data_IF_473311983337
#
_entry.id   IF_473311983337
#
_cell.length_a   1.000
_cell.length_b   1.000
_cell.length_c   1.000
_cell.angle_alpha   90.00
_cell.angle_beta   90.00
_cell.angle_gamma   90.00
#
_symmetry.space_group_name_H-M   'P 1'
#
loop_
_entity.id
_entity.type
_entity.pdbx_description
1 polymer ?
#
# COMPACT_ATOMS: atom_id res chain seq x y z
N UNK A 1 26.06 -3.80 -12.25
CA UNK A 1 25.09 -4.37 -11.50
C UNK A 1 23.73 -3.73 -11.72
N UNK A 2 23.35 -4.20 -12.85
CA UNK A 2 21.67 -3.15 -13.14
C UNK A 2 21.12 -3.58 -11.88
N UNK A 3 20.59 -2.79 -11.68
CA UNK A 3 19.03 -2.33 -10.48
C UNK A 3 18.31 -2.69 -11.62
N UNK A 4 17.72 -4.21 -11.76
CA UNK A 4 16.43 -5.22 -12.16
C UNK A 4 15.33 -4.00 -11.18
N UNK A 5 14.35 -3.83 -12.43
CA UNK A 5 12.83 -3.05 -11.42
C UNK A 5 11.80 -3.73 -11.94
N UNK A 6 10.54 -4.19 -11.17
CA UNK A 6 9.22 -4.86 -11.85
C UNK A 6 8.48 -4.36 -12.21
N UNK A 7 8.00 -4.55 -13.19
CA UNK A 7 6.97 -3.84 -14.16
C UNK A 7 5.65 -4.99 -13.88
N UNK A 8 4.34 -3.85 -13.48
CA UNK A 8 3.04 -4.72 -13.39
C UNK A 8 2.09 -3.57 -13.44
N UNK A 9 0.71 -4.43 -13.70
CA UNK A 9 -0.05 -3.88 -13.44
C UNK A 9 -1.25 -3.62 -12.56
N UNK A 10 -1.54 -2.11 -12.18
CA UNK A 10 -2.12 -2.94 -11.20
C UNK A 10 -3.44 -2.86 -10.94
N UNK A 11 -3.66 -4.23 -9.62
CA UNK A 11 -5.27 -4.83 -9.90
C UNK A 11 -6.28 -4.39 -9.67
N UNK A 12 -6.67 -2.64 -9.22
CA UNK A 12 -7.38 -2.70 -9.17
C UNK A 12 -7.78 -1.30 -10.73
N UNK A 13 -6.94 -0.66 -11.10
CA UNK A 13 -6.89 0.48 -12.27
C UNK A 13 -6.11 0.25 -13.69
N UNK A 14 -5.80 -1.18 -13.47
CA UNK A 14 -4.51 -1.57 -14.04
C UNK A 14 -3.75 -0.79 -14.56
N UNK A 15 -3.31 0.53 -14.43
CA UNK A 15 -2.25 1.10 -14.63
C UNK A 15 -0.23 0.44 -14.15
N UNK A 16 0.07 0.52 -15.55
CA UNK A 16 1.65 0.21 -15.23
C UNK A 16 2.10 0.93 -14.12
N UNK A 17 3.07 0.01 -13.55
CA UNK A 17 4.01 0.53 -12.40
C UNK A 17 5.50 -0.06 -12.61
N UNK A 18 6.63 0.75 -12.03
CA UNK A 18 7.59 -0.03 -12.32
C UNK A 18 8.30 0.36 -11.16
N UNK A 19 8.53 -0.67 -10.27
CA UNK A 19 9.72 -0.93 -9.06
C UNK A 19 11.08 -0.76 -8.70
N UNK A 20 11.65 -0.43 -8.89
CA UNK A 20 13.09 -1.26 -8.01
C UNK A 20 13.23 -2.03 -6.86
N UNK A 21 14.39 -3.31 -7.45
CA UNK A 21 14.17 -3.99 -6.48
C UNK A 21 14.01 -3.90 -4.98
N UNK A 22 14.12 -2.83 -4.69
CA UNK A 22 14.34 -2.11 -3.07
C UNK A 22 12.85 -1.94 -2.61
N UNK A 23 11.99 -1.54 -3.58
CA UNK A 23 11.07 -0.96 -3.54
C UNK A 23 9.73 -2.05 -3.31
N UNK A 24 10.18 -3.39 -4.29
CA UNK A 24 9.51 -4.35 -4.80
C UNK A 24 9.30 -5.15 -3.39
N UNK A 25 8.26 -4.44 -2.52
CA UNK A 25 7.72 -5.58 -1.25
C UNK A 25 6.52 -6.87 -1.73
N UNK A 26 6.10 -7.13 -2.71
CA UNK A 26 5.20 -7.73 -3.02
C UNK A 26 3.64 -7.01 -3.40
N UNK A 27 4.45 -5.48 -4.16
CA UNK A 27 3.21 -4.92 -4.06
C UNK A 27 2.35 -4.88 -5.56
N UNK A 28 1.12 -4.66 -5.44
CA UNK A 28 -0.17 -5.09 -6.45
C UNK A 28 -1.05 -3.92 -6.78
N UNK A 29 -0.64 -2.83 -6.26
CA UNK A 29 -1.96 -1.56 -6.59
C UNK A 29 -0.42 -0.81 -6.72
N UNK A 30 -1.26 0.24 -7.43
CA UNK A 30 -0.33 1.66 -7.65
C UNK A 30 -0.61 2.51 -6.75
N UNK A 31 0.37 3.38 -7.05
CA UNK A 31 0.56 4.70 -5.43
C UNK A 31 -0.69 5.54 -5.64
N UNK A 32 -0.93 5.52 -6.48
CA UNK A 32 -2.33 6.73 -7.15
C UNK A 32 -3.84 6.36 -6.02
N UNK A 33 -3.55 5.87 -4.83
CA UNK A 33 -4.71 5.34 -3.93
C UNK A 33 -5.33 4.02 -4.28
N UNK A 34 -5.01 3.46 -4.94
CA UNK A 34 -6.00 2.20 -4.66
C UNK A 34 -5.02 1.09 -4.57
N UNK A 35 -4.47 1.46 -3.29
CA UNK A 35 -3.84 0.57 -2.65
C UNK A 35 -5.30 0.73 -0.89
N UNK A 36 -4.98 2.16 -0.72
CA UNK A 36 -5.91 2.56 0.34
C UNK A 36 -7.47 2.05 0.22
N UNK A 37 -8.36 2.22 -0.97
CA UNK A 37 -9.67 1.48 -1.72
C UNK A 37 -9.48 0.26 -1.36
N UNK A 38 -8.81 -1.01 -2.34
CA UNK A 38 -8.40 -2.50 -1.64
C UNK A 38 -8.42 -2.78 -0.20
N UNK A 39 -7.70 -1.70 0.27
CA UNK A 39 -7.85 -1.74 1.43
C UNK A 39 -9.04 -2.09 2.63
N UNK A 40 -9.69 -0.54 2.03
CA UNK A 40 -10.77 -0.33 2.78
C UNK A 40 -12.17 -1.49 2.55
N UNK A 41 -11.78 -1.90 1.23
CA UNK A 41 -13.03 -3.10 0.64
C UNK A 41 -12.72 -4.37 1.76
N UNK A 42 -11.76 -4.80 1.51
CA UNK A 42 -10.97 -5.60 1.81
C UNK A 42 -11.40 -5.95 3.28
N UNK A 43 -11.32 -4.64 4.08
CA UNK A 43 -11.39 -4.65 5.42
C UNK A 43 -12.59 -4.53 5.92
N UNK A 44 -13.50 -4.15 4.94
CA UNK A 44 -15.22 -3.91 5.28
C UNK A 44 -15.57 -5.77 4.89
N UNK A 45 -14.99 -6.34 4.09
CA UNK A 45 -15.78 -7.67 3.72
C UNK A 45 -15.18 -8.38 5.01
N UNK A 46 -14.00 -8.41 5.12
CA UNK A 46 -13.48 -8.98 6.26
C UNK A 46 -14.21 -8.98 7.11
N UNK A 47 -14.80 -7.63 7.88
CA UNK A 47 -15.32 -7.24 9.42
C UNK A 47 -16.79 -8.01 8.70
N UNK A 48 -17.45 -7.35 7.83
CA UNK A 48 -19.28 -8.34 7.70
C UNK A 48 -19.22 -9.49 7.91
N UNK A 49 -18.07 -10.27 7.39
CA UNK A 49 -17.47 -11.98 7.08
C UNK A 49 -17.51 -12.12 8.80
N UNK A 50 -16.55 -11.89 9.56
CA UNK A 50 -16.59 -11.47 11.18
C UNK A 50 -17.86 -11.23 11.64
N UNK A 51 -18.79 -10.45 12.01
CA UNK A 51 -20.04 -9.69 12.02
C UNK A 51 -21.16 -10.80 11.96
N UNK A 52 -20.59 -11.63 10.77
CA UNK A 52 -22.26 -12.52 10.65
C UNK A 52 -21.21 -14.22 11.65
N UNK A 53 -20.75 -14.00 12.10
CA UNK A 53 -20.00 -15.43 12.91
C UNK A 53 -20.85 -15.14 14.22
N UNK A 54 -21.00 -16.67 14.86
CA UNK A 54 -21.75 -16.60 16.41
C UNK A 54 -20.81 -15.34 17.32
N UNK A 55 -19.34 -15.50 17.07
CA UNK A 55 -18.74 -15.39 18.07
C UNK A 55 -18.93 -13.47 17.93
N UNK A 56 -18.78 -13.12 16.63
CA UNK A 56 -19.19 -11.42 16.29
C UNK A 56 -20.43 -11.05 16.63
N UNK A 57 -21.12 -11.96 16.80
CA UNK A 57 -22.59 -11.33 17.10
C UNK A 57 -22.66 -11.37 18.75
N UNK A 58 -22.04 -12.16 19.31
CA UNK A 58 -21.91 -12.44 20.39
C UNK A 58 -21.54 -10.97 21.27
N UNK A 59 -20.23 -10.55 20.53
CA UNK A 59 -19.06 -9.36 20.59
C UNK A 59 -19.82 -8.05 20.41
N UNK A 60 -20.82 -8.10 19.35
CA UNK A 60 -21.06 -7.11 18.86
C UNK A 60 -22.05 -6.60 19.88
N UNK A 61 -23.42 -7.83 20.63
CA UNK A 61 -24.44 -7.08 21.68
C UNK A 61 -23.52 -7.00 23.17
N UNK A 62 -22.89 -7.55 23.12
CA UNK A 62 -21.72 -7.08 24.38
C UNK A 62 -21.14 -5.39 24.47
N UNK A 63 -20.80 -5.26 23.50
CA UNK A 63 -20.49 -3.83 22.56
C UNK A 63 -21.89 -2.77 22.79
N UNK A 64 -22.81 -3.36 22.26
CA UNK A 64 -23.49 -2.27 22.41
C UNK A 64 -24.56 -2.63 23.53
N UNK A 65 -24.32 -3.54 24.28
CA UNK A 65 -24.91 -3.43 26.19
C UNK A 65 -23.84 -2.75 26.74
N UNK A 66 -22.64 -2.15 26.41
CA UNK A 66 -21.67 -1.22 27.15
C UNK A 66 -22.31 0.05 26.74
N UNK A 67 -22.24 0.16 25.50
CA UNK A 67 -22.22 1.46 24.90
C UNK A 67 -23.88 1.88 25.37
N UNK A 68 -24.64 1.22 25.87
CA UNK A 68 -25.85 1.81 26.24
C UNK A 68 -25.84 2.42 27.43
N UNK A 69 -24.69 1.76 28.41
CA UNK A 69 -24.83 1.76 29.88
C UNK A 69 -24.03 3.24 30.41
N UNK A 70 -23.30 3.52 29.29
CA UNK A 70 -21.82 4.48 29.04
C UNK A 70 -22.97 5.78 28.67
N UNK A 71 -24.02 5.36 27.86
CA UNK A 71 -25.02 7.06 27.65
C UNK A 71 -25.59 7.23 28.58
N UNK A 72 -26.13 6.22 29.47
CA UNK A 72 -27.27 6.21 29.87
C UNK A 72 -26.64 6.74 31.15
N UNK A 73 -25.55 6.66 31.25
CA UNK A 73 -24.35 7.18 32.99
C UNK A 73 -23.80 8.45 32.42
N UNK A 74 -23.60 8.71 31.57
CA UNK A 74 -23.34 10.07 30.42
C UNK A 74 -24.70 11.19 30.77
N UNK A 75 -26.05 10.69 30.75
CA UNK A 75 -27.20 11.31 30.82
C UNK A 75 -27.73 12.17 32.04
N UNK A 76 -26.90 11.12 33.18
CA UNK A 76 -27.44 10.96 35.41
C UNK A 76 -26.28 12.33 35.31
N UNK A 77 -25.10 12.25 34.76
CA UNK A 77 -24.35 13.23 35.54
C UNK A 77 -24.08 14.64 34.51
N UNK A 78 -23.79 15.79 34.89
CA UNK A 78 -23.90 16.78 33.92
C UNK A 78 -22.27 16.32 33.19
N UNK A 79 -22.30 16.42 32.08
CA UNK A 79 -20.94 15.86 31.38
C UNK A 79 -19.57 16.09 32.01
N UNK A 80 -18.24 15.56 32.12
CA UNK A 80 -17.59 16.51 32.67
C UNK A 80 -17.34 17.08 31.17
N UNK A 81 -16.50 18.30 31.66
CA UNK A 81 -16.10 19.51 30.05
C UNK A 81 -15.03 18.63 29.24
N UNK A 82 -14.81 17.89 28.49
CA UNK A 82 -14.51 16.93 28.16
C UNK A 82 -13.96 17.97 26.95
N UNK A 83 -12.83 19.03 26.95
CA UNK A 83 -12.10 19.87 26.04
C UNK A 83 -11.85 19.02 25.20
N UNK A 84 -12.88 18.93 23.96
CA UNK A 84 -12.77 18.60 22.44
C UNK A 84 -10.84 19.57 22.14
N UNK A 85 -9.95 18.64 22.24
CA UNK A 85 -8.85 19.52 21.24
C UNK A 85 -8.81 19.38 20.28
N UNK A 86 -9.70 19.84 19.18
CA UNK A 86 -9.72 19.75 18.17
C UNK A 86 -8.89 21.31 17.21
N UNK A 87 -7.92 21.50 18.36
CA UNK A 87 -7.38 22.80 17.45
C UNK A 87 -5.56 22.38 17.57
N UNK A 88 -5.28 21.30 16.57
CA UNK A 88 -3.74 21.48 15.95
C UNK A 88 -4.31 21.82 14.29
N UNK A 89 -4.37 23.24 14.11
CA UNK A 89 -3.97 23.85 13.14
C UNK A 89 -2.73 23.41 13.13
N UNK A 90 -2.40 23.18 11.75
CA UNK A 90 -0.64 23.54 11.01
C UNK A 90 -0.41 24.28 9.93
N UNK A 91 0.00 25.39 10.21
CA UNK A 91 0.70 26.77 9.76
C UNK A 91 0.63 26.32 8.18
N UNK A 92 -0.14 26.92 7.34
CA UNK A 92 0.11 27.17 5.81
C UNK A 92 1.83 27.50 5.54
N UNK A 93 2.53 26.16 4.91
CA UNK A 93 3.65 25.86 4.71
C UNK A 93 3.70 26.89 3.30
N UNK A 94 4.64 27.85 3.18
CA UNK A 94 4.74 28.65 1.83
C UNK A 94 5.08 28.01 1.13
N UNK A 95 4.77 28.27 -0.32
CA UNK A 95 5.42 27.42 -1.44
C UNK A 95 6.60 27.70 -1.64
N UNK A 96 7.19 26.43 -2.49
CA UNK A 96 8.23 26.49 -3.37
C UNK A 96 9.76 26.96 -3.52
N UNK A 97 10.69 26.12 -3.11
CA UNK A 97 12.07 26.27 -3.34
C UNK A 97 11.69 25.80 -4.99
N UNK A 98 12.09 26.67 -5.44
CA UNK A 98 13.18 26.58 -7.20
C UNK A 98 14.28 25.45 -7.09
N UNK A 99 14.00 24.45 -7.23
CA UNK A 99 14.70 23.74 -8.24
C UNK A 99 15.60 23.87 -9.14
N UNK A 100 16.81 24.57 -9.12
CA UNK A 100 17.65 24.91 -10.37
C UNK A 100 17.83 23.97 -11.14
N UNK A 101 17.50 24.12 -12.51
CA UNK A 101 17.48 22.41 -13.31
C UNK A 101 19.05 23.17 -13.93
N UNK A 102 19.93 22.24 -13.74
CA UNK A 102 21.67 22.53 -14.41
C UNK A 102 20.87 21.82 -15.46
N UNK A 103 21.29 22.84 -16.55
CA UNK A 103 21.57 22.43 -17.83
C UNK A 103 22.58 21.67 -18.21
N UNK A 104 23.07 20.89 -18.32
CA UNK A 104 24.12 19.60 -18.76
C UNK A 104 23.95 19.46 -20.46
N UNK A 105 23.68 20.16 -21.41
CA UNK A 105 23.96 19.87 -23.15
C UNK A 105 25.10 18.49 -22.78
N UNK A 106 25.15 17.47 -22.71
CA UNK A 106 26.15 16.78 -23.63
C UNK A 106 25.73 15.11 -25.09
N UNK A 107 26.00 15.54 -25.89
CA UNK A 107 25.44 14.82 -27.69
C UNK A 107 25.57 13.46 -27.49
N UNK A 108 25.02 12.73 -28.21
CA UNK A 108 25.13 11.85 -29.01
C UNK A 108 24.54 10.43 -28.53
N UNK A 109 23.52 10.22 -29.23
CA UNK A 109 22.53 8.68 -29.31
C UNK A 109 23.10 7.39 -28.60
N UNK A 110 22.23 6.99 -27.93
CA UNK A 110 21.71 5.56 -27.22
C UNK A 110 20.86 5.41 -26.53
N UNK A 111 20.27 4.42 -27.13
CA UNK A 111 18.45 3.68 -27.09
C UNK A 111 18.33 3.67 -25.80
N UNK A 112 18.81 4.44 -24.19
CA UNK A 112 18.67 4.36 -23.33
C UNK A 112 17.18 4.66 -22.53
N UNK A 113 16.46 4.30 -22.79
CA UNK A 113 15.10 4.99 -22.03
C UNK A 113 15.04 3.98 -20.74
N UNK A 114 15.68 5.12 -19.81
CA UNK A 114 15.66 5.47 -18.83
C UNK A 114 14.84 5.29 -17.73
N UNK A 115 14.04 4.07 -17.23
CA UNK A 115 13.21 4.13 -16.28
C UNK A 115 13.08 4.80 -15.01
N UNK A 116 11.95 5.42 -14.48
CA UNK A 116 12.06 5.78 -13.29
C UNK A 116 10.90 4.37 -12.25
N UNK A 117 12.13 4.30 -11.32
CA UNK A 117 10.77 3.78 -9.65
C UNK A 117 9.79 4.70 -9.96
N UNK A 118 8.51 4.45 -9.72
CA UNK A 118 7.27 5.23 -9.13
C UNK A 118 6.96 5.57 -8.04
N UNK A 119 7.81 4.48 -6.71
CA UNK A 119 7.58 5.01 -5.78
C UNK A 119 8.88 5.76 -4.79
N UNK A 120 10.06 5.55 -5.27
CA UNK A 120 11.28 6.44 -4.93
C UNK A 120 12.39 7.29 -6.17
N UNK A 121 11.56 7.07 -7.44
CA UNK A 121 12.04 8.59 -8.63
C UNK A 121 13.91 7.97 -8.95
N UNK A 122 14.21 6.70 -8.33
CA UNK A 122 15.61 6.18 -8.66
C UNK A 122 15.22 5.77 -10.01
N UNK A 123 16.24 5.92 -10.92
CA UNK A 123 16.49 5.16 -11.85
C UNK A 123 16.79 3.91 -11.99
N UNK A 124 16.13 2.80 -12.99
CA UNK A 124 15.88 1.61 -13.39
C UNK A 124 16.31 1.20 -14.64
N UNK A 125 17.00 0.09 -14.80
CA UNK A 125 17.48 -0.18 -16.30
C UNK A 125 15.98 -1.04 -17.23
N UNK A 126 16.05 -1.15 -18.50
CA UNK A 126 15.30 -0.99 -19.16
C UNK A 126 14.66 -2.77 -19.54
N UNK A 127 15.42 -3.43 -19.07
CA UNK A 127 15.13 -4.99 -18.57
C UNK A 127 14.28 -5.04 -17.62
N UNK A 128 13.21 -4.72 -17.37
CA UNK A 128 11.86 -4.77 -16.35
C UNK A 128 11.53 -6.27 -16.20
N UNK A 129 11.68 -7.00 -14.85
CA UNK A 129 10.55 -8.20 -14.91
C UNK A 129 9.13 -8.29 -14.65
N UNK A 130 8.69 -8.87 -14.93
CA UNK A 130 6.88 -9.19 -14.63
C UNK A 130 6.82 -10.13 -12.96
N UNK A 131 7.87 -10.32 -12.22
CA UNK A 131 7.30 -11.37 -11.78
C UNK A 131 8.69 -10.97 -10.58
N UNK A 132 7.49 -11.46 -9.17
CA UNK A 132 8.30 -11.05 -8.03
C UNK A 132 9.35 -11.73 -8.34
N UNK A 133 11.10 -11.34 -7.37
CA UNK A 133 12.13 -11.74 -7.14
C UNK A 133 11.93 -12.89 -6.50
N UNK A 134 12.55 -14.02 -7.08
CA UNK A 134 12.67 -15.59 -6.54
C UNK A 134 13.22 -15.68 -5.18
N UNK A 135 13.90 -14.97 -4.24
CA UNK A 135 14.42 -15.41 -3.79
C UNK A 135 14.98 -17.23 -3.68
N UNK A 136 16.05 -17.41 -3.90
CA UNK A 136 16.35 -18.54 -4.54
C UNK A 136 16.90 -18.71 -2.50
N UNK A 137 15.76 -19.56 -1.32
CA UNK A 137 16.28 -19.70 -0.44
C UNK A 137 16.95 -21.50 -0.22
N UNK A 138 17.91 -21.52 0.46
CA UNK A 138 18.87 -22.51 -0.46
C UNK A 138 18.46 -23.70 0.47
N UNK A 139 17.30 -23.80 1.13
CA UNK A 139 16.62 -24.39 1.93
C UNK A 139 15.41 -25.39 0.93
N UNK A 140 15.18 -25.15 -0.08
CA UNK A 140 13.56 -25.95 -1.03
C UNK A 140 14.61 -26.68 -1.54
N UNK A 141 14.40 -28.52 -1.67
CA UNK A 141 14.59 -29.48 -1.99
C UNK A 141 13.43 -30.04 -2.54
N UNK A 142 12.84 -28.76 -3.43
CA UNK A 142 11.58 -29.49 -4.54
C UNK A 142 11.43 -28.65 -5.78
N UNK A 143 12.17 -28.57 -6.84
CA UNK A 143 11.83 -28.46 -8.15
C UNK A 143 12.21 -29.40 -8.94
N UNK A 144 11.61 -30.80 -8.73
CA UNK A 144 11.39 -31.61 -9.87
C UNK A 144 10.99 -31.37 -10.98
N UNK A 145 11.08 -31.34 -12.35
CA UNK A 145 10.59 -30.95 -13.01
C UNK A 145 9.51 -32.56 -13.85
N UNK A 146 8.36 -32.73 -13.84
CA UNK A 146 7.47 -33.90 -14.80
C UNK A 146 7.51 -34.91 -13.95
N UNK A 147 6.58 -35.57 -13.78
CA UNK A 147 6.13 -36.96 -14.88
C UNK A 147 4.36 -36.74 -14.73
N UNK A 148 4.56 -36.98 -15.88
CA UNK A 148 3.72 -37.04 -17.30
C UNK A 148 2.03 -38.19 -16.68
N UNK A 149 1.04 -37.68 -16.75
CA UNK A 149 -0.15 -38.84 -16.29
C UNK A 149 0.05 -39.71 -17.53
N UNK A 150 -0.57 -41.15 -17.08
CA UNK A 150 -1.23 -42.06 -17.47
C UNK A 150 -2.17 -42.46 -16.51
#
# INVERSE_FOLDING_TARGET
MGHSARLYNCACCGQQVILCSHCDWGNRYCFDGCSKVARKESLGDAGRRYQNTRQGRINNAKRQAEYRIRQALSELEPPPTVDKVTHHGSEEGTPSASIEIDEQRGEECSFDSLYHCHRCGRVVDHYLRSGYLRYSSPLSPDSSPLKQRA
#
